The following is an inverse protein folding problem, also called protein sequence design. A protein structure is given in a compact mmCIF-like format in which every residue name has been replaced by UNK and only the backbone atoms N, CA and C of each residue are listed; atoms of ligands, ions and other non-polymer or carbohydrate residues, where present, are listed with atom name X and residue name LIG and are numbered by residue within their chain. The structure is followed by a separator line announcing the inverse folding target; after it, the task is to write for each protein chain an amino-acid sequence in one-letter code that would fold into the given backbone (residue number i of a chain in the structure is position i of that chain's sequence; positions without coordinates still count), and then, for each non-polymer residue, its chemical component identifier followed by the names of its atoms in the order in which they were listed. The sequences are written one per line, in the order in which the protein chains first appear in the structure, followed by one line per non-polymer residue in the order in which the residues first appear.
data_IF_591748900648
#
_entry.id   IF_591748900648
#
_cell.length_a   1.000
_cell.length_b   1.000
_cell.length_c   1.000
_cell.angle_alpha   90.00
_cell.angle_beta   90.00
_cell.angle_gamma   90.00
#
_symmetry.space_group_name_H-M   'P 1'
#
loop_
_entity.id
_entity.type
_entity.pdbx_description
1 polymer ?
#
# COMPACT_ATOMS: atom_id res chain seq x y z
N UNK A 1 -16.27 16.46 23.57
CA UNK A 1 -17.72 16.51 23.61
C UNK A 1 -18.27 16.12 22.45
N UNK A 2 -18.21 14.81 21.60
CA UNK A 2 -17.87 14.41 20.29
C UNK A 2 -18.00 13.52 19.45
N UNK A 3 -18.96 12.44 20.39
CA UNK A 3 -19.10 11.31 20.37
C UNK A 3 -20.41 10.70 19.99
N UNK A 4 -21.54 12.01 19.96
CA UNK A 4 -22.93 11.99 20.06
C UNK A 4 -23.49 13.14 19.18
N UNK A 5 -22.65 13.81 18.01
CA UNK A 5 -23.19 14.61 16.56
C UNK A 5 -23.45 13.57 15.61
N UNK A 6 -24.98 13.92 15.37
CA UNK A 6 -25.91 13.14 14.69
C UNK A 6 -25.35 12.86 12.98
N UNK A 7 -25.07 13.99 13.00
CA UNK A 7 -24.69 14.72 11.33
C UNK A 7 -23.04 13.84 11.05
N UNK A 8 -22.03 13.98 12.21
CA UNK A 8 -20.97 13.17 12.54
C UNK A 8 -21.37 11.51 12.08
N UNK A 9 -22.10 11.02 12.41
CA UNK A 9 -22.25 9.39 13.00
C UNK A 9 -23.22 9.50 11.54
N UNK A 10 -23.82 10.08 10.97
CA UNK A 10 -24.21 9.84 9.76
C UNK A 10 -23.47 9.57 8.86
N UNK A 11 -22.23 10.43 8.68
CA UNK A 11 -21.47 10.92 7.67
C UNK A 11 -20.26 9.88 7.50
N UNK A 12 -20.35 9.26 9.60
CA UNK A 12 -19.52 8.14 10.04
C UNK A 12 -19.78 6.88 9.48
N UNK A 13 -20.81 6.47 9.22
CA UNK A 13 -21.83 5.15 8.35
C UNK A 13 -21.27 5.25 7.62
N UNK A 14 -21.28 6.44 6.58
CA UNK A 14 -21.42 6.48 4.65
C UNK A 14 -19.53 6.14 4.77
N UNK A 15 -18.62 6.73 5.56
CA UNK A 15 -17.67 6.40 5.60
C UNK A 15 -16.63 4.67 5.66
N UNK A 16 -17.75 3.85 6.62
CA UNK A 16 -17.32 2.52 7.32
C UNK A 16 -18.23 1.92 5.70
N UNK A 17 -18.79 2.59 5.01
CA UNK A 17 -20.18 1.94 3.99
C UNK A 17 -19.28 1.97 2.71
N UNK A 18 -18.58 3.35 1.83
CA UNK A 18 -18.10 3.62 1.08
C UNK A 18 -16.48 3.17 0.66
N UNK A 19 -15.75 3.46 2.06
CA UNK A 19 -14.46 2.96 2.43
C UNK A 19 -13.65 2.03 3.06
N UNK A 20 -14.23 1.62 3.86
CA UNK A 20 -13.78 0.77 5.03
C UNK A 20 -14.27 -0.93 4.40
N UNK A 21 -15.55 -1.10 3.89
CA UNK A 21 -15.45 -1.88 3.44
C UNK A 21 -15.06 -2.44 1.77
N UNK A 22 -14.57 -1.31 1.24
CA UNK A 22 -13.66 -1.86 0.15
C UNK A 22 -13.01 -3.03 0.07
N UNK A 23 -13.34 -3.34 -1.06
CA UNK A 23 -12.49 -5.10 -1.40
C UNK A 23 -11.10 -5.40 -1.31
N UNK A 24 -10.57 -3.98 -1.95
CA UNK A 24 -9.08 -3.68 -1.59
C UNK A 24 -8.80 -4.13 -0.01
N UNK A 25 -9.69 -3.76 1.35
CA UNK A 25 -9.10 -3.61 2.42
C UNK A 25 -9.95 -5.00 2.99
N UNK A 26 -11.02 -5.57 2.94
CA UNK A 26 -11.73 -6.65 3.62
C UNK A 26 -11.28 -7.59 2.78
N UNK A 27 -10.99 -7.81 1.49
CA UNK A 27 -11.12 -9.23 0.80
C UNK A 27 -10.23 -9.13 -0.13
N UNK A 28 -8.40 -9.12 0.26
CA UNK A 28 -7.93 -8.73 -1.19
C UNK A 28 -7.27 -10.40 -1.69
N UNK A 29 -7.97 -10.85 -2.68
CA UNK A 29 -7.17 -12.43 -2.42
C UNK A 29 -6.17 -12.37 -3.12
N UNK A 30 -5.20 -11.54 -3.89
CA UNK A 30 -3.66 -11.88 -3.99
C UNK A 30 -3.13 -12.42 -2.66
N UNK A 31 -3.41 -10.84 -1.15
CA UNK A 31 -2.55 -10.97 -0.08
C UNK A 31 -3.19 -12.37 0.29
N UNK A 32 -4.33 -12.71 0.10
CA UNK A 32 -4.60 -13.90 0.82
C UNK A 32 -4.44 -15.33 0.35
N UNK A 33 -3.99 -15.30 -0.96
CA UNK A 33 -3.76 -16.31 -1.64
C UNK A 33 -2.08 -16.34 -0.86
N UNK A 34 -1.22 -15.36 -0.96
CA UNK A 34 -0.26 -15.01 -0.89
C UNK A 34 0.13 -15.40 0.68
N UNK A 35 -0.41 -15.07 1.80
CA UNK A 35 -0.09 -15.23 3.07
C UNK A 35 -0.03 -17.01 3.44
N UNK A 36 -0.88 -18.03 2.24
CA UNK A 36 -0.11 -19.20 2.24
C UNK A 36 0.76 -19.92 2.00
N UNK A 37 1.75 -18.92 1.84
CA UNK A 37 3.36 -19.12 1.15
C UNK A 37 3.59 -20.10 0.46
N UNK A 38 2.66 -21.09 -0.87
CA UNK A 38 2.90 -21.60 -1.86
C UNK A 38 3.47 -21.31 -2.55
N UNK A 39 3.22 -19.94 -2.88
CA UNK A 39 3.93 -19.47 -4.47
C UNK A 39 5.16 -20.07 -4.94
N UNK A 40 5.81 -20.01 -6.01
CA UNK A 40 7.31 -20.10 -6.50
C UNK A 40 7.91 -18.83 -6.55
N UNK A 41 9.15 -19.47 -7.34
CA UNK A 41 10.01 -17.69 -7.42
C UNK A 41 9.79 -17.07 -8.35
N UNK A 42 9.19 -17.37 -9.37
CA UNK A 42 8.82 -16.00 -10.13
C UNK A 42 7.66 -15.06 -9.93
N UNK A 43 6.31 -15.56 -9.61
CA UNK A 43 5.41 -15.19 -8.28
C UNK A 43 5.81 -14.63 -7.26
N UNK A 44 6.81 -14.94 -6.94
CA UNK A 44 7.76 -13.89 -5.62
C UNK A 44 8.60 -12.57 -6.01
N UNK A 45 9.06 -12.80 -8.01
CA UNK A 45 9.88 -11.72 -8.23
C UNK A 45 8.89 -10.88 -8.88
N UNK A 46 7.90 -11.72 -9.42
CA UNK A 46 6.44 -10.64 -9.97
C UNK A 46 6.16 -9.48 -8.75
N UNK A 47 5.96 -9.66 -7.67
CA UNK A 47 5.39 -9.06 -6.20
C UNK A 47 6.77 -8.21 -6.20
N UNK A 48 7.82 -8.73 -6.13
CA UNK A 48 8.92 -7.63 -5.56
C UNK A 48 9.26 -6.50 -6.96
N UNK A 49 9.13 -6.93 -8.11
CA UNK A 49 8.88 -6.23 -9.25
C UNK A 49 8.22 -4.87 -9.38
N UNK A 50 7.05 -5.30 -9.11
CA UNK A 50 5.87 -4.21 -9.33
C UNK A 50 5.94 -3.55 -7.48
N UNK A 51 6.12 -4.35 -7.08
CA UNK A 51 6.16 -3.38 -5.46
C UNK A 51 7.53 -2.23 -5.73
N UNK A 52 7.97 -2.66 -6.26
CA UNK A 52 9.82 -1.38 -6.00
C UNK A 52 8.94 -0.42 -7.06
N UNK A 53 8.51 -0.92 -8.20
CA UNK A 53 7.74 0.16 -9.33
C UNK A 53 7.14 1.13 -8.22
N UNK A 54 6.33 1.04 -7.65
CA UNK A 54 5.23 1.47 -6.56
C UNK A 54 5.93 1.95 -5.63
N UNK A 55 7.13 1.64 -4.72
CA UNK A 55 7.88 2.42 -3.73
C UNK A 55 8.79 3.53 -4.02
N UNK A 56 9.13 3.51 -5.39
CA UNK A 56 9.82 4.16 -5.95
C UNK A 56 9.40 5.63 -6.49
N UNK A 57 7.94 5.24 -6.96
CA UNK A 57 7.21 6.44 -7.80
C UNK A 57 6.76 6.81 -7.03
N UNK A 58 6.20 6.24 -5.95
CA UNK A 58 5.14 6.88 -4.27
C UNK A 58 6.22 8.13 -4.29
N UNK A 59 7.14 8.36 -4.11
CA UNK A 59 8.10 9.92 -4.17
C UNK A 59 7.61 10.80 -4.96
N UNK A 60 7.21 10.49 -6.07
CA UNK A 60 6.35 11.58 -6.67
C UNK A 60 5.07 12.17 -6.61
N UNK A 61 4.27 11.37 -6.21
CA UNK A 61 2.76 11.25 -5.28
C UNK A 61 2.65 11.68 -4.25
N UNK A 62 4.04 11.59 -3.46
CA UNK A 62 4.28 12.34 -1.61
C UNK A 62 4.94 13.66 -2.15
N UNK A 63 6.21 13.95 -3.40
CA UNK A 63 6.25 15.02 -3.59
C UNK A 63 4.45 16.16 -3.74
N UNK A 64 3.98 15.48 -4.74
CA UNK A 64 3.04 16.54 -5.18
C UNK A 64 1.52 16.49 -4.40
N UNK A 65 1.52 15.37 -3.71
CA UNK A 65 0.85 15.67 -1.94
C UNK A 65 1.49 16.96 -0.84
N UNK A 66 2.72 16.87 -0.70
CA UNK A 66 2.90 18.08 -0.22
C UNK A 66 3.19 19.47 -0.84
N UNK A 67 3.52 19.60 -2.13
CA UNK A 67 2.85 20.83 -2.80
C UNK A 67 1.73 21.03 -3.29
N UNK A 68 0.93 20.15 -2.59
CA UNK A 68 -1.17 20.83 -2.62
C UNK A 68 -1.50 20.64 -1.41
N UNK A 69 -0.62 20.24 -0.56
CA UNK A 69 -1.36 20.50 0.81
C UNK A 69 -2.39 21.81 0.96
N UNK A 70 -3.73 21.38 1.88
CA UNK A 70 -4.49 22.57 1.97
C UNK A 70 -4.47 23.78 2.73
N UNK A 71 -3.13 23.13 3.98
CA UNK A 71 -2.73 23.98 5.33
C UNK A 71 -1.48 23.49 5.55
N UNK A 72 -0.92 24.05 6.90
CA UNK A 72 0.51 23.50 6.80
C UNK A 72 0.54 22.74 7.75
N UNK A 73 -0.31 22.32 8.22
CA UNK A 73 -0.19 20.86 8.95
C UNK A 73 -0.20 19.26 8.72
N UNK A 74 -0.89 19.65 7.72
CA UNK A 74 -0.74 18.41 6.56
C UNK A 74 0.00 18.89 5.70
N UNK A 75 0.00 19.75 4.83
CA UNK A 75 2.09 20.33 4.42
C UNK A 75 3.17 19.52 5.48
N UNK A 76 3.05 19.74 6.52
CA UNK A 76 3.92 19.14 7.48
C UNK A 76 4.10 17.88 7.81
N UNK A 77 2.87 17.18 7.72
CA UNK A 77 2.67 15.89 7.88
C UNK A 77 3.45 15.05 6.23
N UNK A 78 3.01 15.59 5.36
CA UNK A 78 3.46 15.31 3.82
C UNK A 78 5.02 15.09 3.98
N UNK A 79 5.33 15.67 4.66
CA UNK A 79 7.13 16.46 4.89
C UNK A 79 7.57 15.53 4.93
N UNK A 80 7.15 15.17 6.82
CA UNK A 80 7.99 13.91 7.12
C UNK A 80 7.53 12.68 6.60
N UNK A 81 6.45 12.16 5.99
CA UNK A 81 6.58 10.78 5.09
C UNK A 81 6.93 11.27 3.97
N UNK A 82 7.76 11.91 3.22
CA UNK A 82 8.00 12.16 2.29
C UNK A 82 10.09 12.23 2.29
N UNK A 83 10.41 12.76 3.53
CA UNK A 83 11.51 12.96 4.43
C UNK A 83 12.08 11.16 4.57
N UNK A 84 11.13 10.22 5.50
CA UNK A 84 11.20 8.94 5.29
C UNK A 84 11.32 8.10 4.80
N UNK A 85 10.42 8.55 3.35
CA UNK A 85 10.72 7.64 1.96
C UNK A 85 11.92 7.78 1.32
N UNK A 86 12.46 8.95 1.42
CA UNK A 86 14.20 9.05 0.89
C UNK A 86 14.95 8.70 1.93
N UNK A 87 14.56 8.40 3.10
CA UNK A 87 16.22 7.76 4.25
C UNK A 87 16.19 8.57 5.33
N UNK A 88 15.54 9.46 5.59
CA UNK A 88 15.10 10.38 7.24
C UNK A 88 14.62 8.57 8.16
N UNK A 89 14.89 8.91 9.32
CA UNK A 89 14.24 7.62 10.15
C UNK A 89 13.08 8.19 10.74
N UNK A 90 12.14 8.05 10.86
CA UNK A 90 10.95 8.31 11.66
C UNK A 90 10.65 8.13 12.69
N UNK A 91 10.48 8.79 13.44
CA UNK A 91 9.62 8.70 15.54
C UNK A 91 8.49 8.15 15.47
N UNK A 92 8.24 7.57 17.13
CA UNK A 92 6.91 6.74 17.53
C UNK A 92 5.56 8.38 17.49
N UNK A 93 6.16 9.16 17.25
CA UNK A 93 5.65 10.72 17.24
C UNK A 93 5.34 11.13 15.54
N UNK A 94 5.20 9.79 14.51
CA UNK A 94 5.48 10.30 13.24
C UNK A 94 6.49 11.37 12.45
N UNK A 95 7.30 11.80 13.38
CA UNK A 95 8.14 13.04 13.05
C UNK A 95 9.26 12.57 12.37
N UNK A 96 10.03 13.20 11.32
CA UNK A 96 11.57 12.94 10.87
C UNK A 96 12.39 13.67 11.45
N UNK A 97 11.78 14.52 12.19
CA UNK A 97 12.83 15.92 13.37
C UNK A 97 13.90 15.26 13.91
N UNK A 98 15.09 16.01 13.70
CA UNK A 98 16.41 15.56 13.93
C UNK A 98 16.90 14.16 13.98
N UNK A 99 16.02 13.08 13.19
CA UNK A 99 16.68 12.09 12.95
C UNK A 99 17.95 12.11 11.58
N UNK A 100 18.68 11.63 11.78
CA UNK A 100 19.80 11.18 10.56
C UNK A 100 18.92 11.15 9.44
N UNK A 101 19.67 11.04 8.56
CA UNK A 101 19.59 11.06 6.91
C UNK A 101 20.36 9.34 6.12
N UNK A 102 20.08 8.69 5.91
CA UNK A 102 21.05 7.86 5.52
C UNK A 102 20.30 6.64 3.85
N UNK A 103 21.27 7.13 2.87
CA UNK A 103 20.92 6.71 1.80
C UNK A 103 20.10 5.21 1.50
N UNK A 104 20.69 4.22 2.48
CA UNK A 104 20.27 2.92 2.36
C UNK A 104 19.02 2.84 3.45
N UNK A 105 18.27 3.89 4.19
CA UNK A 105 16.99 3.54 4.60
C UNK A 105 15.89 4.27 4.02
N UNK A 106 16.47 4.55 2.31
CA UNK A 106 15.08 4.85 1.57
C UNK A 106 14.04 4.09 1.00
N UNK A 107 13.37 3.99 1.48
CA UNK A 107 12.47 2.65 1.39
C UNK A 107 12.44 1.89 -0.16
N UNK A 108 13.06 2.47 -1.06
CA UNK A 108 12.77 1.91 -2.48
C UNK A 108 14.35 0.79 -2.15
N UNK A 109 15.22 1.61 -1.55
CA UNK A 109 16.88 1.23 -1.35
C UNK A 109 16.84 0.15 -0.60
N UNK A 110 15.98 0.05 0.68
CA UNK A 110 15.78 -1.53 1.30
C UNK A 110 15.16 -2.28 1.00
N UNK A 111 14.10 -2.18 0.17
CA UNK A 111 13.41 -3.10 -0.59
C UNK A 111 14.51 -3.53 -1.41
N UNK A 112 15.39 -3.04 -2.30
CA UNK A 112 16.30 -3.38 -3.31
C UNK A 112 17.32 -4.44 -2.37
N UNK A 113 17.18 -3.86 -1.48
CA UNK A 113 18.72 -4.96 -0.39
C UNK A 113 17.50 -6.43 -0.13
N UNK A 114 16.29 -6.12 0.39
CA UNK A 114 15.10 -7.02 0.35
C UNK A 114 15.36 -8.64 -0.25
N UNK A 115 15.47 -7.51 -1.67
CA UNK A 115 15.93 -8.35 -3.13
C UNK A 115 16.55 -9.09 -3.11
N UNK A 116 17.39 -8.91 -2.63
CA UNK A 116 19.25 -9.55 -2.81
C UNK A 116 18.78 -11.31 -3.10
N UNK A 117 18.42 -11.86 -2.03
CA UNK A 117 18.24 -13.02 -2.51
C UNK A 117 17.73 -13.88 -3.60
N UNK A 118 16.71 -12.89 -4.32
CA UNK A 118 15.94 -13.05 -5.33
C UNK A 118 16.39 -13.05 -6.83
N UNK A 119 18.08 -12.48 -6.79
CA UNK A 119 18.90 -12.72 -7.86
C UNK A 119 18.43 -11.54 -8.60
N UNK A 120 17.39 -10.23 -8.30
CA UNK A 120 17.40 -9.54 -9.32
C UNK A 120 18.41 -8.73 -9.47
N UNK A 121 18.20 -8.04 -10.25
CA UNK A 121 19.10 -6.44 -10.91
C UNK A 121 18.54 -5.44 -10.67
N UNK A 122 19.48 -4.75 -9.11
CA UNK A 122 19.13 -3.64 -8.59
C UNK A 122 18.61 -2.45 -9.35
N UNK A 123 19.44 -2.34 -10.71
CA UNK A 123 19.16 -1.10 -11.79
C UNK A 123 17.77 -1.07 -12.33
N UNK A 124 17.11 -2.44 -12.53
CA UNK A 124 15.77 -2.52 -12.88
C UNK A 124 14.69 -2.53 -12.16
N UNK A 125 15.02 -2.99 -10.45
CA UNK A 125 14.37 -2.35 -9.33
C UNK A 125 13.53 -0.86 -9.27
N UNK A 126 12.56 -1.11 -9.56
CA UNK A 126 11.56 0.16 -9.61
C UNK A 126 11.60 1.20 -10.64
N UNK A 127 12.41 0.35 -11.96
CA UNK A 127 12.12 0.79 -13.09
C UNK A 127 10.53 1.17 -13.55
N UNK A 128 10.46 2.28 -14.19
CA UNK A 128 9.24 2.24 -15.13
C UNK A 128 8.86 1.73 -16.11
N UNK A 129 9.90 1.24 -16.83
CA UNK A 129 10.04 0.46 -17.66
C UNK A 129 9.59 -0.82 -17.39
N UNK A 130 9.42 -1.56 -16.33
CA UNK A 130 9.29 -2.74 -15.37
C UNK A 130 7.62 -3.17 -15.16
N UNK A 131 7.35 -1.58 -15.24
CA UNK A 131 5.75 -1.67 -14.34
C UNK A 131 5.16 -2.28 -15.36
N UNK A 132 4.13 -3.40 -14.82
CA UNK A 132 2.83 -3.78 -15.76
C UNK A 132 1.87 -2.52 -16.08
N UNK A 133 1.02 -2.92 -16.66
CA UNK A 133 -0.22 -1.71 -17.02
C UNK A 133 -0.96 -1.72 -15.98
N UNK A 134 -0.86 -2.80 -14.91
CA UNK A 134 -2.14 -2.29 -13.59
C UNK A 134 -1.21 -1.12 -12.49
N UNK A 135 0.36 -2.13 -12.91
CA UNK A 135 1.05 -1.04 -11.43
C UNK A 135 1.27 0.52 -12.09
N UNK A 136 1.25 1.14 -13.53
CA UNK A 136 1.02 2.33 -13.92
C UNK A 136 -0.21 3.08 -13.81
N UNK A 137 -1.49 1.86 -14.06
CA UNK A 137 -2.52 2.64 -13.70
C UNK A 137 -2.84 2.89 -12.53
N UNK A 138 -2.51 1.98 -11.21
CA UNK A 138 -2.42 2.45 -9.57
C UNK A 138 -1.39 3.63 -9.60
N UNK A 139 -0.34 3.87 -10.02
CA UNK A 139 0.83 4.83 -9.68
C UNK A 139 -0.09 6.36 -10.30
N UNK A 140 -0.75 6.27 -11.86
CA UNK A 140 -1.86 7.55 -12.15
C UNK A 140 -3.04 7.57 -11.04
N UNK A 141 -3.40 6.60 -10.73
CA UNK A 141 -4.44 7.17 -9.89
C UNK A 141 -3.99 7.78 -8.52
N UNK A 142 -3.36 7.34 -8.03
CA UNK A 142 -2.63 7.75 -6.68
C UNK A 142 -2.13 9.72 -7.20
N UNK A 143 -1.81 9.91 -8.30
CA UNK A 143 -1.38 11.22 -8.64
C UNK A 143 -2.61 12.02 -9.09
N UNK A 144 -3.81 11.08 -9.58
CA UNK A 144 -5.29 11.59 -9.72
C UNK A 144 -5.99 12.14 -8.35
N UNK A 145 -5.41 11.27 -7.65
CA UNK A 145 -6.57 11.56 -5.85
C UNK A 145 -4.92 12.40 -5.04
N UNK A 146 -4.39 11.01 -4.41
CA UNK A 146 -3.53 11.30 -3.28
C UNK A 146 -2.35 12.78 -3.87
N UNK A 147 -2.31 12.86 -4.91
CA UNK A 147 -1.35 13.86 -5.61
C UNK A 147 -2.03 15.35 -6.34
N UNK A 148 -3.84 15.00 -6.01
CA UNK A 148 -4.39 15.94 -6.23
C UNK A 148 -4.47 17.81 -5.75
N UNK A 149 -4.56 18.54 -6.61
CA UNK A 149 -4.18 20.17 -6.42
C UNK A 149 -5.43 20.59 -5.38
N UNK A 150 -7.02 19.66 -5.54
CA UNK A 150 -7.73 19.58 -4.73
C UNK A 150 -7.35 18.94 -3.66
N UNK A 151 -7.05 20.28 -2.32
CA UNK A 151 -6.84 19.48 -0.74
C UNK A 151 -7.98 18.55 -0.11
N UNK A 152 -9.04 18.99 -0.66
CA UNK A 152 -10.50 17.80 -0.11
C UNK A 152 -10.10 16.43 -0.73
N UNK A 153 -9.77 16.55 -1.89
CA UNK A 153 -9.51 15.44 -2.90
C UNK A 153 -8.03 14.48 -1.90
N UNK A 154 -7.10 15.31 -2.12
CA UNK A 154 -6.10 14.71 -1.10
C UNK A 154 -6.30 14.27 -0.07
N UNK A 155 -6.96 14.84 0.80
CA UNK A 155 -7.66 14.48 2.09
C UNK A 155 -8.39 13.11 2.39
N UNK A 156 -8.86 13.21 1.50
CA UNK A 156 -9.73 11.96 0.99
C UNK A 156 -9.40 10.45 0.88
N UNK A 157 -8.39 11.31 -0.05
CA UNK A 157 -7.06 9.73 -0.44
C UNK A 157 -6.24 9.13 0.59
N UNK A 158 -5.98 10.41 0.94
CA UNK A 158 -4.79 10.00 2.17
C UNK A 158 -5.55 9.06 3.29
N UNK A 159 -6.56 9.59 4.03
CA UNK A 159 -7.64 9.16 4.55
C UNK A 159 -7.52 7.63 4.46
N UNK A 160 -8.28 7.46 3.19
CA UNK A 160 -8.43 5.85 2.87
C UNK A 160 -7.36 5.00 2.39
N UNK A 161 -5.91 5.80 1.86
CA UNK A 161 -4.82 5.09 1.95
C UNK A 161 -4.49 4.46 3.29
N UNK A 162 -3.94 5.10 3.53
CA UNK A 162 -3.79 4.97 5.20
C UNK A 162 -4.64 4.25 5.93
N UNK A 163 -5.94 4.35 6.11
CA UNK A 163 -6.96 3.66 6.77
C UNK A 163 -6.62 1.88 5.89
N UNK A 164 -6.45 1.86 4.77
CA UNK A 164 -6.28 0.44 4.25
C UNK A 164 -5.01 -0.48 4.71
N UNK A 165 -3.84 0.84 4.62
CA UNK A 165 -2.65 0.65 5.03
C UNK A 165 -2.78 -0.33 6.60
N UNK A 166 -3.26 0.76 7.48
CA UNK A 166 -3.18 0.35 8.88
C UNK A 166 -4.34 -0.96 9.41
N UNK A 167 -5.15 -1.20 8.48
CA UNK A 167 -6.50 -1.94 8.65
C UNK A 167 -6.03 -2.95 9.48
N UNK A 168 -7.13 -2.85 10.80
CA UNK A 168 -6.99 -4.33 11.43
C UNK A 168 -5.36 -4.22 12.45
N UNK A 169 -4.52 -3.13 12.87
CA UNK A 169 -4.00 -2.80 13.68
C UNK A 169 -4.09 -3.27 14.41
N UNK A 170 -3.12 -3.77 15.89
CA UNK A 170 -3.68 -3.54 17.13
C UNK A 170 -5.28 -3.75 17.55
N UNK A 171 -5.95 -4.24 16.67
CA UNK A 171 -6.82 -5.05 17.11
C UNK A 171 -7.19 -6.63 17.60
N UNK A 172 -6.08 -7.19 17.68
CA UNK A 172 -5.60 -8.21 18.02
C UNK A 172 -5.32 -9.29 16.56
N UNK A 173 -4.66 -10.18 17.13
CA UNK A 173 -4.14 -11.19 15.85
C UNK A 173 -4.84 -11.32 15.19
N UNK A 174 -6.07 -12.17 15.36
CA UNK A 174 -7.08 -12.25 14.78
C UNK A 174 -7.45 -11.14 13.18
N UNK A 175 -7.69 -9.70 13.35
CA UNK A 175 -8.01 -8.82 12.48
C UNK A 175 -6.46 -8.53 12.41
N UNK A 176 -5.63 -8.40 12.67
CA UNK A 176 -4.09 -8.50 11.92
C UNK A 176 -3.74 -8.97 10.89
N UNK A 177 -4.22 -10.30 11.01
CA UNK A 177 -4.06 -11.68 10.03
C UNK A 177 -4.45 -11.13 8.51
N UNK A 178 -5.83 -10.33 8.60
CA UNK A 178 -6.39 -9.69 7.59
C UNK A 178 -5.67 -8.43 6.91
N UNK A 179 -4.88 -8.41 7.63
CA UNK A 179 -4.00 -6.78 6.86
C UNK A 179 -2.71 -6.88 6.20
N UNK A 180 -2.56 -6.63 5.00
CA UNK A 180 -2.32 -6.61 4.12
C UNK A 180 -0.49 -7.25 3.89
N UNK A 181 0.29 -6.07 5.06
CA UNK A 181 1.41 -6.09 5.13
C UNK A 181 1.62 -7.56 6.04
N UNK A 182 0.82 -7.62 7.19
CA UNK A 182 0.65 -9.20 7.60
C UNK A 182 0.62 -9.95 7.00
N UNK A 183 -0.34 -10.09 5.73
CA UNK A 183 -0.09 -10.87 4.96
C UNK A 183 0.71 -11.45 3.99
N UNK A 184 1.28 -10.49 3.76
CA UNK A 184 3.07 -10.56 2.96
C UNK A 184 3.59 -11.21 4.04
N UNK A 185 3.91 -10.73 5.32
CA UNK A 185 5.00 -11.35 6.64
C UNK A 185 4.47 -13.09 6.58
N UNK A 186 3.42 -13.29 6.57
CA UNK A 186 3.12 -14.62 6.43
C UNK A 186 3.57 -15.58 5.47
N UNK A 187 3.31 -15.29 4.13
CA UNK A 187 3.55 -15.52 2.90
C UNK A 187 5.59 -15.56 3.05
N UNK A 188 5.52 -14.84 3.32
CA UNK A 188 7.38 -14.96 3.30
C UNK A 188 7.90 -15.59 4.36
N UNK A 189 7.70 -15.77 5.45
CA UNK A 189 8.21 -16.67 6.59
C UNK A 189 7.58 -17.93 6.16
N UNK A 190 6.55 -18.59 5.61
CA UNK A 190 5.95 -19.92 4.62
C UNK A 190 7.29 -19.92 4.19
N UNK A 191 7.57 -19.14 2.78
CA UNK A 191 8.51 -19.58 1.82
C UNK A 191 9.94 -19.51 2.24
N UNK A 192 10.15 -18.85 3.40
CA UNK A 192 11.38 -18.76 3.99
C UNK A 192 12.17 -20.19 5.06
N UNK A 193 10.62 -20.55 5.22
CA UNK A 193 10.96 -21.97 5.88
C UNK A 193 11.01 -23.31 5.47
N UNK A 194 10.62 -23.08 4.25
CA UNK A 194 11.39 -24.05 2.72
C UNK A 194 12.75 -23.85 2.59
N UNK A 195 13.42 -23.01 2.55
CA UNK A 195 15.05 -22.39 2.38
C UNK A 195 16.01 -22.56 3.23
N UNK A 196 16.63 -23.59 2.97
CA UNK A 196 17.81 -23.27 3.48
C UNK A 196 18.93 -22.08 3.89
N UNK A 197 18.81 -21.87 2.43
CA UNK A 197 19.77 -20.46 2.79
C UNK A 197 19.17 -19.51 1.71
N UNK A 198 19.52 -17.81 1.44
CA UNK A 198 18.83 -17.15 0.85
C UNK A 198 17.39 -16.40 1.06
N UNK A 199 17.24 -16.63 2.44
CA UNK A 199 15.93 -16.08 2.96
C UNK A 199 16.02 -14.92 2.75
N UNK A 200 14.69 -14.40 2.44
CA UNK A 200 14.06 -12.90 2.12
C UNK A 200 14.05 -12.32 3.58
N UNK A 201 14.83 -11.10 3.73
CA UNK A 201 14.71 -10.18 5.16
C UNK A 201 13.12 -10.23 5.25
N UNK A 202 12.66 -9.91 6.79
CA UNK A 202 11.25 -9.10 6.95
C UNK A 202 11.30 -8.21 7.35
N UNK A 203 12.41 -7.78 7.82
CA UNK A 203 12.62 -6.18 8.26
C UNK A 203 11.90 -4.78 7.89
N UNK A 204 12.06 -5.08 6.87
CA UNK A 204 11.56 -3.62 5.65
C UNK A 204 9.48 -3.94 6.02
N UNK A 205 9.16 -5.46 5.98
CA UNK A 205 7.42 -5.20 5.61
C UNK A 205 7.48 -5.65 7.30
N UNK A 206 8.03 -5.57 8.79
CA UNK A 206 7.70 -5.69 9.66
C UNK A 206 7.68 -4.71 10.16
N UNK A 207 8.52 -3.15 9.43
CA UNK A 207 8.80 -2.02 10.09
C UNK A 207 7.47 -1.20 9.64
N UNK A 208 6.92 -0.94 8.32
CA UNK A 208 5.55 -0.71 7.76
C UNK A 208 4.57 -1.22 8.19
N UNK A 209 4.11 -2.87 8.47
CA UNK A 209 2.91 -3.13 9.59
C UNK A 209 3.21 -2.58 11.08
N UNK A 210 4.56 -2.08 11.66
CA UNK A 210 4.47 -1.59 12.89
C UNK A 210 4.34 -0.02 12.47
N UNK A 211 4.87 0.83 11.69
CA UNK A 211 4.57 1.92 11.67
C UNK A 211 3.33 2.65 11.42
N UNK A 212 2.47 1.65 10.04
CA UNK A 212 1.03 1.89 9.45
C UNK A 212 0.17 2.72 10.91
N UNK A 213 0.28 1.66 11.86
CA UNK A 213 -0.91 2.16 12.90
C UNK A 213 -1.20 3.84 13.42
N UNK A 214 0.13 4.14 13.27
CA UNK A 214 0.70 5.88 13.69
C UNK A 214 -0.51 6.29 12.26
N UNK A 215 0.06 6.13 11.36
CA UNK A 215 -0.62 6.60 10.37
C UNK A 215 -2.67 6.46 10.09
N UNK A 216 -2.87 5.38 10.49
CA UNK A 216 -4.16 5.56 10.62
C UNK A 216 -4.86 5.49 11.43
N UNK A 217 -4.45 6.19 12.69
CA UNK A 217 -4.71 7.08 13.68
C UNK A 217 -4.66 8.44 13.76
N UNK A 218 -3.52 9.07 13.03
CA UNK A 218 -3.55 10.49 12.56
C UNK A 218 -4.63 10.61 11.19
N UNK A 219 -4.70 9.91 10.47
CA UNK A 219 -6.15 10.33 9.28
C UNK A 219 -7.52 10.47 9.96
N UNK A 220 -7.36 9.64 10.88
CA UNK A 220 -8.55 9.27 11.74
C UNK A 220 -8.89 10.82 12.38
N UNK A 221 -7.97 11.61 13.35
CA UNK A 221 -8.22 12.65 13.80
C UNK A 221 -8.34 13.59 13.03
N UNK A 222 -7.32 14.02 11.73
CA UNK A 222 -8.07 15.19 10.66
C UNK A 222 -8.78 15.16 10.20
N UNK A 223 -9.26 13.81 9.85
CA UNK A 223 -10.92 13.49 9.65
C UNK A 223 -12.05 14.34 10.20
N UNK A 224 -11.87 13.90 11.74
CA UNK A 224 -13.15 14.68 12.82
C UNK A 224 -12.77 16.15 12.72
N UNK A 225 -11.39 16.41 12.74
CA UNK A 225 -11.07 17.85 12.57
C UNK A 225 -11.41 18.39 11.15
N UNK A 226 -11.32 17.85 10.51
CA UNK A 226 -11.43 18.68 9.08
C UNK A 226 -13.46 18.72 8.78
N UNK A 227 -14.37 17.32 9.25
CA UNK A 227 -15.37 17.56 9.32
C UNK A 227 -16.16 18.64 10.06
N UNK A 228 -15.59 19.11 10.94
CA UNK A 228 -16.33 20.50 11.94
C UNK A 228 -16.33 21.52 10.96
N UNK A 229 -15.14 21.58 10.11
CA UNK A 229 -14.96 22.81 9.38
C UNK A 229 -15.83 22.93 8.43
N UNK A 230 -16.49 24.71 8.33
CA UNK A 230 -17.44 24.89 7.48
C UNK A 230 -17.49 25.02 5.86
N UNK A 231 -15.91 24.46 5.21
CA UNK A 231 -15.52 24.13 4.16
C UNK A 231 -15.73 22.71 3.68
N UNK A 232 -15.84 21.76 4.56
CA UNK A 232 -15.49 20.33 4.57
C UNK A 232 -16.49 19.93 3.30
N UNK A 233 -16.05 18.97 2.24
CA UNK A 233 -16.72 18.99 1.03
C UNK A 233 -16.81 17.15 1.24
N UNK A 234 -17.69 16.63 2.27
CA UNK A 234 -17.94 15.73 2.46
C UNK A 234 -18.20 14.39 1.41
N UNK A 235 -18.81 14.93 0.00
CA UNK A 235 -18.75 13.64 -1.10
C UNK A 235 -17.52 13.84 -2.25
N UNK A 236 -16.78 14.97 -1.95
CA UNK A 236 -15.60 14.78 -2.81
C UNK A 236 -14.40 14.26 -2.08
N UNK A 237 -14.40 14.24 -1.11
CA UNK A 237 -13.40 13.20 0.23
C UNK A 237 -14.10 12.08 0.33
N UNK A 238 -15.39 11.51 0.06
CA UNK A 238 -15.66 10.18 0.07
C UNK A 238 -15.12 9.34 -1.44
N UNK A 239 -15.79 10.30 -2.52
CA UNK A 239 -15.28 9.81 -4.00
C UNK A 239 -13.67 9.94 -4.17
N UNK A 240 -12.97 11.02 -3.49
CA UNK A 240 -11.42 10.54 -3.69
C UNK A 240 -11.22 9.36 -2.93
N UNK A 241 -11.29 9.02 -1.92
CA UNK A 241 -11.18 7.83 -1.18
C UNK A 241 -11.50 6.83 -1.65
N UNK A 242 -12.56 6.40 -2.32
CA UNK A 242 -13.02 5.64 -3.24
C UNK A 242 -12.14 5.26 -4.29
N UNK A 243 -12.02 6.54 -4.90
CA UNK A 243 -11.18 6.45 -6.44
C UNK A 243 -9.21 6.07 -5.96
N UNK A 244 -9.14 6.32 -5.11
CA UNK A 244 -7.59 5.91 -4.26
C UNK A 244 -7.58 4.54 -3.86
N UNK A 245 -8.52 3.83 -3.44
CA UNK A 245 -8.52 2.46 -3.16
C UNK A 245 -9.18 1.52 -4.32
N UNK A 246 -10.11 2.34 -5.49
CA UNK A 246 -10.06 1.23 -6.62
C UNK A 246 -8.60 1.70 -7.53
N UNK A 247 -7.56 2.35 -7.21
CA UNK A 247 -6.56 2.51 -7.92
C UNK A 247 -5.90 1.47 -7.09
N UNK A 248 -5.35 1.21 -6.01
CA UNK A 248 -4.46 0.39 -5.29
C UNK A 248 -5.35 -0.79 -5.39
N UNK A 249 -6.57 -1.33 -5.47
CA UNK A 249 -7.34 -3.00 -6.15
C UNK A 249 -6.99 -2.99 -7.49
N UNK A 250 -6.78 -2.13 -8.46
CA UNK A 250 -6.07 -2.65 -9.80
C UNK A 250 -4.78 -2.78 -9.90
N UNK A 251 -3.53 -2.89 -8.82
CA UNK A 251 -2.74 -2.89 -8.52
C UNK A 251 -2.89 -4.71 -8.11
N UNK A 252 -3.58 -5.00 -7.11
CA UNK A 252 -3.30 -6.48 -6.09
C UNK A 252 -4.04 -6.92 -7.57
N UNK A 253 -4.88 -6.79 -8.74
CA UNK A 253 -6.14 -7.16 -9.34
C UNK A 253 -4.83 -7.54 -10.49
N UNK A 254 -3.97 -7.05 -10.12
CA UNK A 254 -2.99 -7.44 -11.73
C UNK A 254 -1.86 -8.40 -11.25
N UNK A 255 -1.40 -8.32 -9.69
CA UNK A 255 -0.61 -9.42 -9.66
C UNK A 255 -1.09 -10.51 -9.51
N UNK A 256 -2.88 -10.42 -8.81
CA UNK A 256 -3.52 -11.64 -8.83
C UNK A 256 -3.75 -12.63 -10.53
N UNK A 257 -3.84 -11.35 -11.76
CA UNK A 257 -4.16 -12.07 -12.95
C UNK A 257 -2.91 -12.69 -13.17
N UNK A 258 -1.59 -11.93 -12.85
CA UNK A 258 -0.40 -12.18 -13.25
C UNK A 258 -0.10 -13.89 -12.65
N UNK A 259 -0.17 -14.51 -10.96
CA UNK A 259 -0.10 -15.66 -10.82
C UNK A 259 -0.80 -16.51 -11.61
N UNK A 260 -2.01 -16.15 -12.01
CA UNK A 260 -3.30 -17.69 -12.36
C UNK A 260 -2.57 -17.20 -13.64
N UNK A 261 -2.01 -16.39 -14.78
CA UNK A 261 -1.84 -17.08 -15.83
C UNK A 261 -0.55 -17.61 -15.96
N UNK A 262 0.33 -17.54 -14.82
CA UNK A 262 1.85 -18.19 -14.47
C UNK A 262 1.73 -19.78 -13.95
N UNK A 263 0.12 -19.90 -13.41
CA UNK A 263 -0.22 -21.34 -13.32
C UNK A 263 -0.53 -22.24 -14.05
N UNK A 264 -1.57 -21.31 -15.11
CA UNK A 264 -1.69 -21.83 -16.54
C UNK A 264 -0.82 -22.63 -17.28
N UNK A 265 0.28 -21.28 -17.38
CA UNK A 265 1.49 -21.93 -18.39
C UNK A 265 2.38 -23.30 -17.70
N UNK A 266 2.57 -23.27 -16.51
CA UNK A 266 2.97 -24.61 -15.61
C UNK A 266 2.49 -25.74 -15.91
N UNK A 267 0.68 -25.53 -16.53
CA UNK A 267 0.21 -26.80 -16.67
C UNK A 267 0.79 -28.14 -17.80
N UNK A 268 1.12 -28.75 -17.95
CA UNK A 268 1.70 -29.51 -19.39
C UNK A 268 0.38 -29.65 -20.15
N UNK A 269 0.73 -29.50 -21.79
CA UNK A 269 -0.13 -29.31 -22.41
C UNK A 269 -0.19 -31.36 -22.56
N UNK A 270 -1.30 -32.01 -21.91
CA UNK A 270 -1.58 -33.05 -22.21
C UNK A 270 -2.72 -33.12 -22.73
N UNK A 271 -2.86 -33.14 -24.05
CA UNK A 271 -4.18 -33.74 -25.05
C UNK A 271 -3.95 -33.13 -26.32
N UNK A 272 -3.17 -33.20 -27.32
CA UNK A 272 -3.23 -33.04 -28.46
C UNK A 272 -2.81 -34.49 -28.80
N UNK A 273 -3.12 -35.49 -29.22
CA UNK A 273 -2.80 -36.43 -29.89
C UNK A 273 -3.71 -37.33 -30.35
N UNK A 274 -4.66 -37.25 -30.90
CA UNK A 274 -5.79 -38.16 -31.52
C UNK A 274 -7.13 -37.25 -32.23
N UNK A 275 -6.87 -37.80 -33.18
CA UNK A 275 -8.10 -37.77 -34.16
C UNK A 275 -7.23 -37.39 -35.84
N UNK A 276 -6.62 -38.26 -36.34
CA UNK A 276 -6.56 -38.43 -37.51
C UNK A 276 -5.84 -39.94 -37.80
N UNK A 277 -7.21 -40.71 -37.95
CA UNK A 277 -7.39 -41.85 -38.74
C UNK A 277 -8.60 -42.15 -39.19
#
# INVERSE_FOLDING_TARGET
MEKDNPEFLQFWETVQTRIHSHPVIVDNTYCQWFSEGNFNQSQLIDLFEQFAVFSKWFLLVQMMRLLNAGDLDSETHARYILANELGVGIKPDGTTEDQPFHTSWAHINWLRNTAQPLGLDGQRLGSWETASLSTRKFIKGLEETYGNRDSEVGRGASYAIETWAAWGIGKGPEEESHNFWKQLILGLEAYNRRLEQNKIPLDFFEFHFQSEKGHGDNVLEELKEAFYNPGFRAETFLRAGEKALNAIHIFWLGLNASRMSSAEAEQPFHQAAGLWT
#
